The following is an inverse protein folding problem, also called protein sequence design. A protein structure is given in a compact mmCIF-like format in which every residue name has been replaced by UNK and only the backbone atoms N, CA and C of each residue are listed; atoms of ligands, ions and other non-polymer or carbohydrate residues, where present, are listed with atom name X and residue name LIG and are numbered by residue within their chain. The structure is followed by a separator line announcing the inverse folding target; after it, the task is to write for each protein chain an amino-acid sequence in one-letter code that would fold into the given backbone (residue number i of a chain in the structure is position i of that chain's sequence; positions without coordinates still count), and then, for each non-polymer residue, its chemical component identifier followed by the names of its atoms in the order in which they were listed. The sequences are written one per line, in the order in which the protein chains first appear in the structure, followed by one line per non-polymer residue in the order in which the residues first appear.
data_IF_729359670084
#
_entry.id   IF_729359670084
#
_cell.length_a   1.000
_cell.length_b   1.000
_cell.length_c   1.000
_cell.angle_alpha   90.00
_cell.angle_beta   90.00
_cell.angle_gamma   90.00
#
_symmetry.space_group_name_H-M   'P 1'
#
loop_
_entity.id
_entity.type
_entity.pdbx_description
1 polymer ?
#
# COMPACT_ATOMS: atom_id res chain seq x y z
N UNK A 1 -15.62 -78.15 -49.83
CA UNK A 1 -16.59 -77.33 -50.20
C UNK A 1 -16.50 -75.59 -49.73
N UNK A 2 -15.66 -74.94 -50.39
CA UNK A 2 -15.28 -74.11 -50.52
C UNK A 2 -16.57 -72.73 -50.37
N UNK A 3 -16.76 -71.93 -49.16
CA UNK A 3 -17.95 -70.47 -48.77
C UNK A 3 -16.58 -69.00 -49.17
N UNK A 4 -16.92 -68.62 -50.22
CA UNK A 4 -15.92 -67.20 -50.12
C UNK A 4 -16.68 -66.57 -50.19
N UNK A 5 -15.84 -65.08 -49.24
CA UNK A 5 -15.79 -63.17 -49.76
C UNK A 5 -16.65 -62.88 -48.23
N UNK A 6 -16.58 -61.49 -47.95
CA UNK A 6 -15.30 -60.82 -48.45
C UNK A 6 -14.96 -59.48 -47.11
N UNK A 7 -13.39 -59.24 -47.67
CA UNK A 7 -12.54 -58.19 -47.33
C UNK A 7 -13.46 -56.38 -47.16
N UNK A 8 -13.72 -55.69 -46.11
CA UNK A 8 -13.44 -54.44 -46.50
C UNK A 8 -13.75 -53.36 -45.02
N UNK A 9 -12.60 -52.80 -44.99
CA UNK A 9 -12.91 -51.49 -44.15
C UNK A 9 -11.51 -51.05 -43.51
N UNK A 10 -10.63 -50.92 -44.31
CA UNK A 10 -10.29 -49.40 -43.83
C UNK A 10 -9.96 -48.84 -42.61
N UNK A 11 -9.16 -49.26 -41.84
CA UNK A 11 -8.79 -48.34 -40.35
C UNK A 11 -8.09 -46.84 -40.96
N UNK A 12 -9.08 -46.40 -40.84
CA UNK A 12 -8.71 -44.60 -41.10
C UNK A 12 -8.25 -43.97 -39.90
N UNK A 13 -6.29 -43.67 -40.11
CA UNK A 13 -5.57 -43.18 -39.52
C UNK A 13 -6.01 -42.35 -38.31
N UNK A 14 -5.44 -41.74 -37.23
CA UNK A 14 -5.08 -40.75 -36.35
C UNK A 14 -5.87 -40.16 -35.82
N UNK A 15 -6.26 -40.19 -34.85
CA UNK A 15 -6.53 -39.29 -33.69
C UNK A 15 -5.09 -38.96 -33.43
N UNK A 16 -5.51 -37.35 -33.51
CA UNK A 16 -4.30 -36.55 -32.63
C UNK A 16 -5.21 -35.13 -31.55
N UNK A 17 -5.56 -35.70 -30.79
CA UNK A 17 -5.75 -34.93 -29.73
C UNK A 17 -4.54 -34.47 -29.18
N UNK A 18 -3.31 -34.23 -29.02
CA UNK A 18 -2.40 -33.43 -28.12
C UNK A 18 -1.61 -32.56 -28.43
N UNK A 19 -1.75 -31.67 -29.29
CA UNK A 19 -1.62 -30.43 -29.53
C UNK A 19 -2.17 -29.08 -29.02
N UNK A 20 -3.10 -29.61 -27.93
CA UNK A 20 -3.74 -28.11 -27.49
C UNK A 20 -3.56 -28.31 -25.52
N UNK A 21 -2.87 -29.22 -25.43
CA UNK A 21 -2.81 -29.02 -23.61
C UNK A 21 -1.49 -28.72 -23.11
N UNK A 22 -0.87 -28.40 -23.84
CA UNK A 22 0.60 -27.97 -23.45
C UNK A 22 1.18 -26.64 -23.32
N UNK A 23 -0.26 -25.53 -24.00
CA UNK A 23 0.27 -24.31 -24.27
C UNK A 23 -0.87 -23.48 -23.09
N UNK A 24 -1.89 -24.20 -22.06
CA UNK A 24 -2.79 -23.32 -21.39
C UNK A 24 -2.63 -23.37 -19.78
N UNK A 25 -1.06 -24.08 -19.71
CA UNK A 25 -0.54 -24.02 -18.51
C UNK A 25 0.37 -23.12 -17.98
N UNK A 26 0.87 -22.27 -19.10
CA UNK A 26 1.68 -20.48 -19.06
C UNK A 26 1.01 -19.77 -18.28
N UNK A 27 -0.22 -19.55 -19.45
CA UNK A 27 -1.07 -18.66 -19.29
C UNK A 27 -2.16 -18.67 -17.51
N UNK A 28 -2.02 -19.63 -16.87
CA UNK A 28 -2.62 -19.68 -15.42
C UNK A 28 -1.66 -19.89 -14.75
N UNK A 29 -0.56 -20.39 -14.98
CA UNK A 29 0.38 -19.65 -13.76
C UNK A 29 1.02 -18.29 -13.87
N UNK A 30 1.18 -17.35 -14.90
CA UNK A 30 1.20 -16.21 -15.08
C UNK A 30 -0.04 -15.41 -14.10
N UNK A 31 -1.52 -15.63 -14.81
CA UNK A 31 -2.01 -15.05 -14.45
C UNK A 31 -2.58 -15.52 -12.63
N UNK A 32 -1.95 -16.55 -11.87
CA UNK A 32 -2.22 -16.38 -10.39
C UNK A 32 -0.49 -15.99 -10.02
N UNK A 33 0.35 -15.44 -10.51
CA UNK A 33 1.36 -14.87 -9.98
C UNK A 33 1.17 -13.42 -10.01
N UNK A 34 0.19 -12.57 -11.39
CA UNK A 34 -0.43 -11.54 -10.83
C UNK A 34 -1.53 -11.21 -9.69
N UNK A 35 -2.30 -12.84 -9.42
CA UNK A 35 -3.02 -12.25 -8.47
C UNK A 35 -2.46 -12.26 -7.23
N UNK A 36 -1.35 -13.30 -6.84
CA UNK A 36 -0.46 -13.31 -6.39
C UNK A 36 -0.07 -11.61 -5.53
N UNK A 37 0.41 -11.41 -6.72
CA UNK A 37 1.69 -10.16 -6.33
C UNK A 37 0.74 -8.84 -6.13
N UNK A 38 -0.53 -8.72 -6.70
CA UNK A 38 -1.67 -7.74 -6.27
C UNK A 38 -2.30 -7.69 -5.28
N UNK A 39 -2.32 -8.84 -4.50
CA UNK A 39 -2.76 -9.12 -3.28
C UNK A 39 -1.77 -8.49 -2.31
N UNK A 40 -0.76 -8.84 -2.19
CA UNK A 40 0.95 -8.16 -1.67
C UNK A 40 1.02 -6.59 -1.68
N UNK A 41 0.59 -6.25 -2.48
CA UNK A 41 0.38 -5.22 -2.93
C UNK A 41 -0.69 -4.15 -2.02
N UNK A 42 -1.76 -4.57 -2.32
CA UNK A 42 -2.99 -4.10 -1.17
C UNK A 42 -2.78 -4.38 0.32
N UNK A 43 -1.85 -5.11 0.53
CA UNK A 43 -1.29 -5.75 1.80
C UNK A 43 -0.68 -4.13 2.26
N UNK A 44 0.62 -3.97 1.31
CA UNK A 44 1.30 -2.85 1.65
C UNK A 44 0.61 -1.90 1.46
N UNK A 45 0.01 -1.09 0.89
CA UNK A 45 -1.24 -0.05 0.65
C UNK A 45 -1.60 0.34 1.64
N UNK A 46 -2.36 -1.09 2.49
CA UNK A 46 -3.24 -1.02 3.88
C UNK A 46 -2.18 -0.47 4.79
N UNK A 47 -1.29 -1.19 4.63
CA UNK A 47 0.29 -0.61 5.88
C UNK A 47 0.07 0.33 5.91
N UNK A 48 0.51 1.01 4.55
CA UNK A 48 1.23 2.70 4.63
C UNK A 48 -0.14 3.27 4.75
N UNK A 49 -1.58 3.00 4.65
CA UNK A 49 -2.80 3.76 5.12
C UNK A 49 -2.71 3.78 7.27
N UNK A 50 -2.22 2.69 7.73
CA UNK A 50 -1.99 2.38 8.54
C UNK A 50 -1.68 3.70 9.57
N UNK A 51 -0.11 3.63 8.86
CA UNK A 51 1.04 4.67 9.45
C UNK A 51 0.48 6.26 8.99
N UNK A 52 -0.31 6.39 8.07
CA UNK A 52 -1.07 7.96 7.61
C UNK A 52 -1.96 8.01 8.59
N UNK A 53 -2.58 7.07 8.98
CA UNK A 53 -3.87 7.36 10.21
C UNK A 53 -2.91 7.44 11.60
N UNK A 54 -2.18 6.58 11.93
CA UNK A 54 -0.95 6.83 13.12
C UNK A 54 -0.46 8.28 13.13
N UNK A 55 0.37 8.64 12.04
CA UNK A 55 0.67 10.10 12.13
C UNK A 55 -0.06 11.45 12.10
N UNK A 56 -1.51 11.54 11.54
CA UNK A 56 -2.20 11.95 11.76
C UNK A 56 -2.68 12.00 13.34
N UNK A 57 -3.35 10.72 13.99
CA UNK A 57 -3.39 10.96 14.94
C UNK A 57 -2.25 11.16 16.19
N UNK A 58 -0.99 11.64 15.39
CA UNK A 58 0.46 11.88 16.39
C UNK A 58 0.06 13.46 16.51
N UNK A 59 -0.10 14.02 14.99
CA UNK A 59 -0.53 15.37 14.84
C UNK A 59 -1.39 16.05 15.73
N UNK A 60 -2.89 15.16 15.94
CA UNK A 60 -3.87 15.74 16.44
C UNK A 60 -3.13 15.64 17.97
N UNK A 61 -2.66 15.10 18.61
CA UNK A 61 -2.34 14.62 19.62
C UNK A 61 -0.71 15.95 19.96
N UNK A 62 0.15 15.99 19.39
CA UNK A 62 0.60 17.33 19.58
C UNK A 62 0.11 18.88 19.52
N UNK A 63 -0.92 18.66 17.97
CA UNK A 63 -1.80 20.34 18.75
C UNK A 63 -2.74 20.17 20.41
N UNK A 64 -3.43 18.97 20.79
CA UNK A 64 -3.75 19.22 21.91
C UNK A 64 -2.57 19.43 23.31
N UNK A 65 -1.56 18.63 22.97
CA UNK A 65 -0.23 19.46 23.96
C UNK A 65 -0.31 20.42 23.72
N UNK A 66 -0.12 21.20 22.67
CA UNK A 66 -0.06 22.54 22.32
C UNK A 66 -0.75 23.60 23.15
N UNK A 67 -2.37 23.45 22.80
CA UNK A 67 -3.51 24.29 23.56
C UNK A 67 -3.38 23.92 25.05
N UNK A 68 -3.26 22.89 25.57
CA UNK A 68 -3.24 22.60 27.04
C UNK A 68 -1.81 23.57 27.40
N UNK A 69 -0.79 23.49 27.10
CA UNK A 69 0.46 24.25 27.44
C UNK A 69 0.14 25.84 26.93
N UNK A 70 -0.27 26.48 25.76
CA UNK A 70 -1.45 27.99 25.58
C UNK A 70 -2.09 28.48 26.99
N UNK A 71 -2.91 27.04 27.27
CA UNK A 71 -3.85 27.71 28.34
C UNK A 71 -3.07 27.68 29.83
N UNK A 72 -2.18 26.59 30.36
CA UNK A 72 -1.40 26.98 31.20
C UNK A 72 -0.42 28.24 31.48
N UNK A 73 0.39 28.62 30.07
CA UNK A 73 0.45 29.83 30.31
C UNK A 73 -0.08 31.20 30.34
N UNK A 74 -1.23 31.05 29.44
CA UNK A 74 -2.30 32.14 30.62
C UNK A 74 -2.84 32.13 31.71
N UNK A 75 -2.78 30.51 32.18
CA UNK A 75 -2.70 30.66 33.65
C UNK A 75 -2.14 31.10 34.58
N UNK A 76 -0.38 30.64 34.27
CA UNK A 76 0.65 31.56 34.93
C UNK A 76 1.10 32.78 34.75
N UNK A 77 0.14 33.45 33.89
CA UNK A 77 0.51 34.81 33.34
C UNK A 77 -0.73 35.56 34.21
N UNK A 78 -1.80 34.86 34.62
CA UNK A 78 -2.57 35.03 35.28
C UNK A 78 -2.17 35.21 37.08
N UNK A 79 -1.59 34.16 37.14
CA UNK A 79 -1.28 34.01 38.86
C UNK A 79 -0.19 35.09 39.18
N UNK A 80 0.69 35.11 38.20
CA UNK A 80 1.92 36.42 38.40
C UNK A 80 1.23 37.51 38.19
N UNK A 81 0.17 37.80 37.73
CA UNK A 81 -0.67 39.49 37.83
C UNK A 81 -1.19 39.71 39.13
N UNK A 82 -1.80 38.34 39.70
CA UNK A 82 -2.61 38.06 40.77
C UNK A 82 -1.30 37.98 42.09
N UNK A 83 -0.08 37.76 42.27
CA UNK A 83 0.85 37.84 42.91
C UNK A 83 1.89 39.13 42.93
N UNK A 84 1.41 39.76 41.82
CA UNK A 84 2.24 41.17 41.77
C UNK A 84 1.37 42.39 42.10
N UNK A 85 0.18 42.08 41.68
CA UNK A 85 -0.99 43.15 41.86
C UNK A 85 -1.46 43.22 43.63
N UNK A 86 -0.47 42.85 44.40
CA UNK A 86 -0.85 43.09 45.53
C UNK A 86 -0.45 44.15 46.49
N UNK A 87 -0.26 45.28 45.70
CA UNK A 87 -0.34 46.56 46.36
C UNK A 87 -1.26 47.71 46.77
N UNK A 88 -1.25 47.06 48.38
CA UNK A 88 -1.94 48.07 49.04
C UNK A 88 -3.51 47.79 50.18
N UNK A 89 -3.08 45.58 49.80
CA UNK A 89 -3.36 44.94 50.93
C UNK A 89 -3.03 44.72 51.55
N UNK A 90 -2.87 44.29 53.34
CA UNK A 90 -2.69 43.42 54.08
C UNK A 90 -3.06 42.14 53.73
N UNK A 91 -1.76 41.20 52.98
CA UNK A 91 -1.98 39.73 52.70
C UNK A 91 -1.40 39.28 53.73
N UNK A 92 -1.66 38.16 54.07
CA UNK A 92 -1.18 37.38 55.39
C UNK A 92 0.15 36.60 54.67
N UNK A 93 1.52 36.10 55.68
CA UNK A 93 2.44 35.15 54.75
C UNK A 93 2.00 34.10 54.33
N UNK A 94 1.04 33.69 55.28
CA UNK A 94 0.42 32.41 54.43
C UNK A 94 -0.47 32.42 52.81
N UNK A 95 -0.96 33.34 52.56
CA UNK A 95 -1.44 33.51 50.94
C UNK A 95 -0.63 33.35 50.48
N UNK A 96 0.58 34.48 50.68
CA UNK A 96 1.85 34.51 49.39
C UNK A 96 2.35 33.57 49.39
N UNK A 97 2.38 32.33 50.14
CA UNK A 97 3.57 31.10 49.84
C UNK A 97 2.15 30.27 49.27
N UNK A 98 1.12 30.22 49.54
CA UNK A 98 -0.01 29.43 48.73
C UNK A 98 -0.01 29.79 47.27
N UNK A 99 0.00 31.05 46.64
CA UNK A 99 0.25 31.86 45.83
C UNK A 99 1.36 31.37 45.20
N UNK A 100 2.51 31.21 45.61
CA UNK A 100 3.73 31.17 45.05
C UNK A 100 3.85 29.65 44.79
N UNK A 101 3.27 28.86 45.89
CA UNK A 101 3.52 27.45 45.18
C UNK A 101 2.16 27.08 44.34
N UNK A 102 1.42 27.45 44.27
CA UNK A 102 0.38 27.49 43.13
C UNK A 102 1.07 27.81 41.62
N UNK A 103 2.09 29.02 41.54
CA UNK A 103 2.82 29.12 40.72
C UNK A 103 3.91 28.08 40.05
N UNK A 104 4.45 27.90 41.08
CA UNK A 104 5.54 26.35 41.31
C UNK A 104 5.10 24.93 40.24
N UNK A 105 3.60 24.93 41.13
CA UNK A 105 2.54 23.73 40.10
C UNK A 105 2.92 23.96 38.51
N UNK A 106 1.94 25.56 37.95
CA UNK A 106 1.76 25.85 36.63
C UNK A 106 3.10 25.63 36.21
N UNK A 107 4.15 26.13 36.59
CA UNK A 107 5.59 25.69 36.11
C UNK A 107 5.83 24.23 35.98
N UNK A 108 5.94 23.65 36.77
CA UNK A 108 6.41 21.80 36.61
C UNK A 108 5.36 21.59 35.78
N UNK A 109 3.63 21.64 35.50
CA UNK A 109 3.34 20.80 34.62
C UNK A 109 3.53 21.88 33.01
N UNK A 110 3.83 22.75 32.90
CA UNK A 110 4.32 23.70 31.92
C UNK A 110 5.69 22.64 31.38
N UNK A 111 7.03 22.75 32.07
CA UNK A 111 7.72 21.94 32.25
C UNK A 111 7.45 19.93 31.41
N UNK A 112 6.64 19.59 32.33
CA UNK A 112 5.79 18.47 31.61
C UNK A 112 5.57 18.11 30.09
N UNK A 113 4.53 19.20 30.06
CA UNK A 113 4.20 19.56 29.13
C UNK A 113 4.79 19.84 27.62
N UNK A 114 6.12 20.34 28.26
CA UNK A 114 7.24 20.42 27.47
C UNK A 114 7.95 19.60 26.95
N UNK A 115 8.43 18.14 27.88
CA UNK A 115 8.79 17.34 27.51
C UNK A 115 7.76 16.28 27.21
N UNK A 116 6.32 16.04 27.57
CA UNK A 116 5.71 15.49 26.81
C UNK A 116 5.17 15.80 24.93
N UNK A 117 5.94 17.33 24.46
CA UNK A 117 5.72 17.81 23.45
C UNK A 117 6.62 17.38 22.76
N UNK A 118 7.91 17.45 23.01
CA UNK A 118 9.06 16.87 22.53
C UNK A 118 9.03 15.35 21.79
N UNK A 119 8.52 14.28 22.51
CA UNK A 119 8.30 13.11 22.63
C UNK A 119 7.04 12.87 21.81
N UNK A 120 6.22 13.48 21.86
CA UNK A 120 5.43 13.33 20.42
C UNK A 120 5.72 13.56 19.58
N UNK A 121 6.57 15.05 19.17
CA UNK A 121 7.57 15.24 17.89
C UNK A 121 8.41 13.98 17.54
N UNK A 122 9.05 13.85 18.17
CA UNK A 122 10.08 12.31 18.15
C UNK A 122 9.37 11.49 17.23
N UNK A 123 8.11 10.76 18.03
CA UNK A 123 7.12 9.91 17.38
C UNK A 123 6.56 10.09 15.72
N UNK A 124 6.21 11.49 15.53
CA UNK A 124 6.31 11.77 14.38
C UNK A 124 7.28 12.13 13.43
N UNK A 125 8.33 12.27 13.63
CA UNK A 125 9.49 11.96 12.77
C UNK A 125 9.96 10.44 12.37
N UNK A 126 9.84 9.90 13.82
CA UNK A 126 9.88 8.35 13.53
C UNK A 126 8.63 7.93 12.61
N UNK A 127 7.79 8.41 12.88
CA UNK A 127 6.11 7.93 11.32
C UNK A 127 6.57 8.22 10.17
N UNK A 128 6.72 9.69 10.19
CA UNK A 128 7.40 10.41 9.26
C UNK A 128 8.54 9.74 8.01
N UNK A 129 9.81 8.58 8.84
CA UNK A 129 10.20 8.00 8.15
C UNK A 129 10.03 6.79 7.62
N UNK A 130 9.14 5.89 8.90
CA UNK A 130 8.68 4.80 8.04
C UNK A 130 7.25 4.98 7.17
N UNK A 131 6.74 5.88 7.10
CA UNK A 131 5.58 6.25 5.95
C UNK A 131 6.68 6.48 4.77
N UNK A 132 8.01 7.03 5.03
CA UNK A 132 9.02 6.84 3.36
C UNK A 132 9.09 5.47 2.51
N UNK A 133 9.78 4.86 3.78
CA UNK A 133 10.09 3.22 3.31
C UNK A 133 8.82 2.82 3.09
N UNK A 134 7.65 3.18 3.43
CA UNK A 134 6.37 2.38 3.25
C UNK A 134 5.64 2.89 1.86
N UNK A 135 5.97 3.57 1.41
CA UNK A 135 5.83 4.36 0.19
C UNK A 135 6.70 3.87 -1.11
N UNK A 136 8.07 3.48 -0.72
CA UNK A 136 9.09 3.19 -1.34
C UNK A 136 8.29 1.78 -1.71
N UNK A 137 8.36 1.14 -0.52
CA UNK A 137 8.09 -0.47 -0.94
C UNK A 137 6.31 -0.67 -1.55
N UNK A 138 5.77 0.20 -1.60
CA UNK A 138 4.42 0.41 -2.80
C UNK A 138 4.66 0.55 -4.04
N UNK A 139 5.82 1.53 -4.25
CA UNK A 139 5.67 1.47 -5.73
C UNK A 139 6.82 0.97 -6.13
N UNK A 140 7.40 0.30 -5.53
CA UNK A 140 8.79 -1.09 -6.10
C UNK A 140 7.32 -2.24 -6.59
N UNK A 141 6.41 -2.80 -5.72
CA UNK A 141 5.81 -3.47 -5.77
C UNK A 141 4.10 -3.18 -7.05
N UNK A 142 4.35 -1.93 -6.89
CA UNK A 142 2.89 -1.20 -8.14
C UNK A 142 4.25 -1.33 -9.34
N UNK A 143 4.84 -0.89 -9.86
CA UNK A 143 6.04 -1.16 -10.78
C UNK A 143 6.29 -2.85 -11.05
N UNK A 144 6.56 -3.28 -10.39
CA UNK A 144 6.59 -5.17 -10.40
C UNK A 144 5.15 -5.35 -11.06
N UNK A 145 3.93 -5.24 -10.55
CA UNK A 145 2.76 -5.96 -10.63
C UNK A 145 2.84 -5.05 -12.10
N UNK A 146 2.49 -4.22 -12.70
CA UNK A 146 2.73 -3.38 -13.94
C UNK A 146 3.08 -4.12 -15.02
N UNK A 147 4.83 -4.54 -14.23
CA UNK A 147 5.41 -5.67 -15.36
C UNK A 147 4.76 -6.62 -15.82
N UNK A 148 4.18 -7.43 -14.98
CA UNK A 148 4.15 -8.57 -14.93
C UNK A 148 2.83 -8.72 -15.49
N UNK A 149 1.93 -7.38 -15.96
CA UNK A 149 0.62 -7.30 -16.86
C UNK A 149 0.86 -7.04 -17.98
N UNK A 150 1.90 -6.10 -18.19
CA UNK A 150 2.63 -5.56 -19.30
C UNK A 150 3.10 -6.91 -20.20
N UNK A 151 3.78 -7.73 -19.63
CA UNK A 151 4.26 -9.08 -20.23
C UNK A 151 3.23 -10.39 -20.16
N UNK A 152 2.01 -10.18 -19.54
CA UNK A 152 1.15 -11.05 -20.03
C UNK A 152 0.41 -10.43 -21.09
N UNK A 153 0.18 -9.28 -21.32
CA UNK A 153 -0.83 -9.01 -22.39
C UNK A 153 -0.33 -8.68 -23.39
N UNK A 154 1.63 -8.45 -23.45
CA UNK A 154 2.67 -8.61 -24.32
C UNK A 154 2.58 -10.30 -25.23
N UNK A 155 2.37 -11.16 -24.35
CA UNK A 155 2.57 -12.48 -24.69
C UNK A 155 1.23 -12.91 -25.27
N UNK A 156 -0.13 -12.33 -25.21
CA UNK A 156 -1.15 -12.94 -25.25
C UNK A 156 -1.24 -12.30 -27.02
N UNK A 157 -1.19 -11.15 -26.84
CA UNK A 157 -0.59 -10.32 -28.61
C UNK A 157 0.04 -10.98 -29.68
N UNK A 158 1.17 -11.92 -28.53
CA UNK A 158 2.24 -12.39 -29.53
C UNK A 158 1.46 -13.76 -30.02
N UNK A 159 1.16 -14.55 -29.38
CA UNK A 159 0.62 -15.85 -29.49
C UNK A 159 -0.90 -15.62 -30.65
N UNK A 160 -1.42 -14.57 -30.01
CA UNK A 160 -3.05 -13.78 -31.41
C UNK A 160 -1.91 -13.97 -32.80
N UNK A 161 -0.94 -13.49 -32.91
CA UNK A 161 -0.38 -13.17 -33.69
C UNK A 161 0.25 -14.14 -34.33
N UNK A 162 0.71 -15.01 -33.57
CA UNK A 162 1.51 -16.24 -34.18
C UNK A 162 -0.22 -17.08 -34.75
N UNK A 163 -0.99 -17.34 -34.08
CA UNK A 163 -2.17 -18.07 -34.79
C UNK A 163 -2.77 -17.23 -35.68
N UNK A 164 -2.82 -15.88 -36.33
CA UNK A 164 -3.29 -15.42 -37.30
C UNK A 164 -1.45 -15.76 -38.46
N UNK A 165 -0.95 -15.82 -38.35
CA UNK A 165 0.42 -15.76 -39.28
C UNK A 165 0.22 -17.29 -39.38
N UNK A 166 -0.17 -18.47 -38.71
CA UNK A 166 -0.33 -19.71 -39.09
C UNK A 166 -1.64 -20.10 -40.16
N UNK A 167 -2.53 -19.07 -40.02
CA UNK A 167 -3.68 -19.71 -40.48
C UNK A 167 -3.51 -19.00 -41.94
N UNK A 168 -2.72 -17.87 -42.20
CA UNK A 168 -2.25 -16.91 -43.13
C UNK A 168 -1.90 -18.26 -44.19
N UNK A 169 -0.60 -18.90 -43.41
CA UNK A 169 0.41 -19.67 -44.35
C UNK A 169 -0.49 -20.82 -44.87
N UNK A 170 -1.68 -21.39 -44.06
CA UNK A 170 -2.41 -22.49 -44.74
C UNK A 170 -2.98 -21.91 -45.59
N UNK A 171 -3.35 -20.73 -45.85
CA UNK A 171 -4.83 -20.21 -47.03
C UNK A 171 -3.71 -19.70 -48.23
N UNK A 172 -2.34 -19.44 -48.18
CA UNK A 172 -1.26 -18.66 -49.35
C UNK A 172 -1.29 -20.34 -49.73
N UNK A 173 -0.32 -21.46 -48.69
CA UNK A 173 0.11 -22.98 -49.03
C UNK A 173 -1.41 -23.64 -49.99
N UNK A 174 -2.55 -23.59 -49.80
CA UNK A 174 -3.77 -24.11 -50.22
C UNK A 174 -4.32 -23.50 -51.51
N UNK A 175 -3.66 -22.16 -52.15
CA UNK A 175 -4.21 -21.19 -52.84
C UNK A 175 -3.15 -21.50 -54.10
N UNK A 176 -1.71 -21.90 -53.74
CA UNK A 176 -0.31 -21.68 -54.32
C UNK A 176 -0.82 -23.12 -54.92
N UNK A 177 -1.50 -24.12 -54.07
CA UNK A 177 -1.58 -25.35 -54.79
C UNK A 177 -2.67 -25.58 -55.79
N UNK A 178 -3.22 -24.91 -55.83
CA UNK A 178 -4.61 -25.19 -56.94
C UNK A 178 -3.89 -24.27 -57.88
N UNK A 179 -3.39 -23.44 -57.98
CA UNK A 179 -2.78 -22.40 -59.32
C UNK A 179 -1.66 -23.34 -59.78
N UNK A 180 -1.20 -24.53 -59.02
CA UNK A 180 0.34 -24.76 -59.73
C UNK A 180 -0.53 -26.34 -60.49
N UNK A 181 -2.11 -26.28 -60.16
CA UNK A 181 -3.14 -28.21 -60.78
C UNK A 181 -3.90 -27.59 -61.67
#
# INVERSE_FOLDING_TARGET
MWTRVPCSRIRTRECLPWLHSRRSGGFAVVHQRIRKFSRILKLREDDRRSEQSLLAAERQEEKDVLDRLFSLEGERSRALDDFSGCEGGMVSCAELWFRRRFIDVIQDRIHEGNDSLRDVRERIAETEERLVDRHRDVRIMETYVDRLRTADLRNRLHLEQQELDDLAMVHYSRTKKGADS
#
